data_IF_810115652996
#
_entry.id   IF_810115652996
#
_cell.length_a   1.000
_cell.length_b   1.000
_cell.length_c   1.000
_cell.angle_alpha   90.00
_cell.angle_beta   90.00
_cell.angle_gamma   90.00
#
_symmetry.space_group_name_H-M   'P 1'
#
loop_
_entity.id
_entity.type
_entity.pdbx_description
1 polymer ?
#
# COMPACT_ATOMS: atom_id res chain seq x y z
N UNK A 1 2.16 -20.23 -2.96
CA UNK A 1 1.80 -19.12 -2.70
C UNK A 1 2.02 -18.09 -3.89
N UNK A 2 1.02 -17.28 -3.61
CA UNK A 2 0.59 -16.64 -4.80
C UNK A 2 1.58 -15.33 -5.53
N UNK A 3 1.28 -14.49 -6.60
CA UNK A 3 2.08 -13.80 -6.35
C UNK A 3 1.72 -12.29 -5.35
N UNK A 4 0.24 -12.23 -5.62
CA UNK A 4 0.27 -11.44 -4.09
C UNK A 4 0.05 -11.78 -2.67
N UNK A 5 0.00 -12.90 -2.57
CA UNK A 5 0.72 -13.28 -1.22
C UNK A 5 2.35 -12.97 -0.88
N UNK A 6 3.08 -13.17 -1.73
CA UNK A 6 4.66 -12.50 -1.74
C UNK A 6 4.74 -11.33 -1.99
N UNK A 7 3.78 -10.35 -2.62
CA UNK A 7 3.80 -9.16 -2.09
C UNK A 7 3.43 -8.33 -0.65
N UNK A 8 2.44 -8.95 -0.38
CA UNK A 8 2.08 -8.69 1.06
C UNK A 8 3.08 -8.91 1.78
N UNK A 9 3.97 -10.73 1.87
CA UNK A 9 4.47 -10.90 2.28
C UNK A 9 5.88 -9.86 2.78
N UNK A 10 6.29 -9.86 1.53
CA UNK A 10 7.54 -8.73 1.62
C UNK A 10 7.57 -7.72 2.60
N UNK A 11 6.03 -7.25 2.33
CA UNK A 11 6.13 -5.62 3.07
C UNK A 11 5.70 -6.17 4.67
N UNK A 12 4.81 -6.75 4.59
CA UNK A 12 4.48 -7.54 6.04
C UNK A 12 5.55 -7.97 6.85
N UNK A 13 6.53 -8.32 6.81
CA UNK A 13 7.60 -9.37 7.25
C UNK A 13 8.81 -7.69 8.06
N UNK A 14 8.43 -6.34 7.76
CA UNK A 14 9.65 -5.96 8.58
C UNK A 14 9.13 -5.61 9.52
N UNK A 15 10.45 -5.97 10.74
CA UNK A 15 10.46 -5.90 12.00
C UNK A 15 9.76 -6.78 12.91
N UNK A 16 10.17 -8.26 13.32
CA UNK A 16 9.86 -8.93 14.93
C UNK A 16 10.66 -7.92 15.55
N UNK A 17 9.62 -6.64 16.29
CA UNK A 17 9.96 -6.03 17.31
C UNK A 17 8.83 -6.48 18.39
N UNK A 18 9.44 -6.78 20.01
CA UNK A 18 8.42 -6.91 20.90
C UNK A 18 7.36 -6.06 21.10
N UNK A 19 6.26 -6.45 20.65
CA UNK A 19 4.96 -6.17 20.68
C UNK A 19 3.70 -6.51 20.13
N UNK A 20 2.66 -7.66 20.05
CA UNK A 20 1.68 -7.75 19.11
C UNK A 20 0.74 -7.11 18.33
N UNK A 21 1.28 -6.64 17.06
CA UNK A 21 0.24 -5.99 16.27
C UNK A 21 0.54 -6.37 14.86
N UNK A 22 -0.34 -6.68 14.07
CA UNK A 22 -0.79 -7.31 12.85
C UNK A 22 -0.20 -6.25 11.58
N UNK A 23 0.30 -6.78 10.79
CA UNK A 23 0.75 -5.89 9.29
C UNK A 23 1.96 -4.54 9.47
N UNK A 24 3.18 -5.83 8.88
CA UNK A 24 4.21 -4.53 8.50
C UNK A 24 3.82 -4.16 7.42
N UNK A 25 4.94 -2.91 6.71
CA UNK A 25 4.18 -2.01 5.79
C UNK A 25 3.41 -1.30 6.00
N UNK A 26 2.69 -1.34 7.16
CA UNK A 26 1.72 -0.46 7.17
C UNK A 26 2.15 0.06 8.80
N UNK A 27 3.33 0.45 8.91
CA UNK A 27 3.55 1.07 9.56
C UNK A 27 3.55 2.71 9.01
N UNK A 28 1.92 3.18 9.61
CA UNK A 28 1.75 3.73 11.26
C UNK A 28 0.34 3.68 10.55
N UNK A 29 -0.59 3.21 11.77
CA UNK A 29 -1.96 3.85 12.39
C UNK A 29 -1.87 5.17 12.78
N UNK A 30 -0.73 5.96 12.48
CA UNK A 30 0.11 7.20 13.66
C UNK A 30 -0.83 8.04 14.05
N UNK A 31 -2.00 8.43 13.60
CA UNK A 31 -2.97 9.28 13.94
C UNK A 31 -4.61 8.82 14.11
N UNK A 32 -4.83 7.76 15.04
CA UNK A 32 -6.51 8.20 15.88
C UNK A 32 -6.45 9.38 16.12
N UNK A 33 -7.21 10.61 15.22
CA UNK A 33 -7.45 11.87 15.35
C UNK A 33 -8.48 12.02 16.64
N UNK A 34 -8.50 12.95 17.54
CA UNK A 34 -9.50 13.56 18.28
C UNK A 34 -10.72 13.66 17.92
N UNK A 35 -10.96 13.32 16.34
CA UNK A 35 -12.19 13.00 16.05
C UNK A 35 -12.45 11.83 15.80
N UNK A 36 -11.78 10.77 15.60
CA UNK A 36 -12.15 9.27 15.47
C UNK A 36 -13.33 8.96 16.24
N UNK A 37 -14.41 8.06 15.77
CA UNK A 37 -14.43 7.46 14.43
C UNK A 37 -15.02 8.50 13.37
N UNK A 38 -15.52 9.86 13.94
CA UNK A 38 -16.18 10.68 12.86
C UNK A 38 -15.50 11.15 11.91
N UNK A 39 -14.31 11.05 11.67
CA UNK A 39 -12.95 11.02 10.98
C UNK A 39 -12.57 10.04 10.74
N UNK A 40 -11.50 9.66 9.28
CA UNK A 40 -11.15 8.36 9.28
C UNK A 40 -9.74 8.59 10.29
N UNK A 41 -8.72 7.75 10.27
CA UNK A 41 -6.90 7.78 11.08
C UNK A 41 -6.62 8.21 9.35
N UNK A 42 -5.54 8.77 9.56
CA UNK A 42 -4.59 8.99 8.52
C UNK A 42 -3.66 7.93 8.46
N UNK A 43 -3.12 7.18 7.31
CA UNK A 43 -2.43 6.43 6.89
C UNK A 43 -1.72 6.75 5.88
N UNK A 44 -0.31 6.62 5.99
CA UNK A 44 0.79 6.50 5.38
C UNK A 44 1.55 5.18 5.47
N UNK A 45 2.02 4.84 4.03
CA UNK A 45 3.27 3.87 3.64
C UNK A 45 4.41 4.69 3.36
N UNK A 46 4.83 3.86 5.30
CA UNK A 46 6.42 4.32 5.29
C UNK A 46 7.59 4.21 4.01
N UNK A 47 7.47 2.64 3.59
CA UNK A 47 8.01 1.79 2.67
C UNK A 47 7.48 2.76 1.04
N UNK A 48 8.72 2.87 0.50
CA UNK A 48 8.09 2.94 -0.48
C UNK A 48 8.45 2.39 -2.17
N UNK A 49 6.94 2.00 -2.57
CA UNK A 49 6.58 1.26 -3.27
C UNK A 49 6.13 1.60 -4.63
N UNK A 50 6.23 0.63 -5.82
CA UNK A 50 5.46 0.79 -6.99
C UNK A 50 3.89 0.44 -6.35
N UNK A 51 3.20 1.34 -6.78
CA UNK A 51 1.87 0.89 -6.69
C UNK A 51 0.75 2.34 -7.16
N UNK A 52 -0.68 1.87 -7.80
CA UNK A 52 -0.96 2.42 -8.64
C UNK A 52 -1.71 3.46 -7.43
N UNK A 53 -1.78 3.49 -5.99
CA UNK A 53 -3.07 3.82 -5.32
C UNK A 53 -1.99 4.69 -4.34
N UNK A 54 -0.59 4.68 -4.18
CA UNK A 54 0.59 5.28 -3.62
C UNK A 54 1.53 5.97 -4.28
N UNK A 55 1.53 6.81 -3.88
CA UNK A 55 2.55 8.05 -4.39
C UNK A 55 4.14 7.78 -3.52
N UNK A 56 5.02 8.57 -4.14
CA UNK A 56 6.10 8.30 -3.66
C UNK A 56 6.10 9.18 -1.80
N UNK A 57 5.25 10.10 -1.80
CA UNK A 57 5.32 10.65 -0.27
C UNK A 57 4.75 9.61 0.64
N UNK A 58 4.22 8.59 0.29
CA UNK A 58 3.59 7.49 1.03
C UNK A 58 2.32 7.89 1.19
N UNK A 59 1.46 8.51 0.36
CA UNK A 59 0.32 8.63 0.49
C UNK A 59 -0.40 7.56 -0.08
N UNK A 60 -1.96 7.56 0.90
CA UNK A 60 -2.99 6.30 0.11
C UNK A 60 -3.98 6.83 -0.62
N UNK A 61 -4.46 5.74 -1.49
CA UNK A 61 -5.73 6.49 -2.21
C UNK A 61 -6.67 5.00 -1.38
N UNK A 62 -7.31 5.26 -0.71
CA UNK A 62 -8.29 4.08 -0.25
C UNK A 62 -9.72 4.81 -0.01
N UNK A 63 -10.56 4.42 -0.59
CA UNK A 63 -11.73 4.83 -0.44
C UNK A 63 -12.57 5.10 1.05
N UNK A 64 -12.35 4.13 1.73
CA UNK A 64 -12.65 3.88 3.28
C UNK A 64 -11.86 4.64 3.70
N UNK A 65 -10.90 5.95 3.54
CA UNK A 65 -10.31 6.60 3.87
C UNK A 65 -10.82 7.63 3.86
N UNK A 66 -11.34 7.62 2.80
CA UNK A 66 -12.00 9.43 2.18
C UNK A 66 -13.59 9.21 2.30
N UNK A 67 -14.51 9.43 0.75
CA UNK A 67 -15.48 9.90 1.10
C UNK A 67 -16.47 8.10 1.34
N UNK A 68 -16.18 6.84 1.31
CA UNK A 68 -16.79 6.04 1.99
C UNK A 68 -16.24 5.93 3.44
N UNK A 69 -15.53 6.76 4.00
CA UNK A 69 -15.61 6.58 5.51
C UNK A 69 -17.09 6.30 6.03
N UNK A 70 -17.45 5.52 7.44
CA UNK A 70 -18.22 5.54 7.95
C UNK A 70 -17.55 5.70 9.66
N UNK A 71 -18.71 6.41 10.58
CA UNK A 71 -18.28 5.69 12.31
C UNK A 71 -18.24 4.25 12.46
N UNK A 72 -18.77 3.67 11.43
CA UNK A 72 -19.32 2.43 12.16
C UNK A 72 -17.51 1.36 11.13
N UNK A 73 -17.07 1.71 10.61
CA UNK A 73 -16.29 1.29 10.13
C UNK A 73 -14.99 1.15 11.30
N UNK A 74 -14.35 0.28 11.16
CA UNK A 74 -12.98 -0.35 12.29
C UNK A 74 -11.06 -0.25 11.51
N UNK A 75 -10.18 -0.04 12.73
CA UNK A 75 -9.07 -0.25 11.96
C UNK A 75 -8.71 -1.74 11.47
N UNK A 76 -9.83 -2.86 11.86
CA UNK A 76 -9.49 -3.75 11.05
C UNK A 76 -10.09 -3.92 9.63
N UNK A 77 -10.84 -3.14 9.69
CA UNK A 77 -11.85 -2.32 8.07
C UNK A 77 -11.08 -1.29 7.46
N UNK A 78 -10.03 -1.15 7.57
CA UNK A 78 -8.61 -0.47 7.02
C UNK A 78 -7.84 -1.38 7.05
N UNK A 79 -7.11 -1.97 7.22
CA UNK A 79 -6.05 -3.10 7.48
C UNK A 79 -6.88 -4.45 6.27
N UNK A 80 -8.07 -4.52 5.76
CA UNK A 80 -8.52 -5.24 5.10
C UNK A 80 -8.52 -4.45 3.42
N UNK A 81 -9.07 -3.34 3.93
CA UNK A 81 -8.99 -2.69 2.57
C UNK A 81 -7.44 -2.33 2.10
N UNK A 82 -6.56 -1.71 3.07
CA UNK A 82 -5.02 -2.10 2.54
C UNK A 82 -4.27 -3.52 2.50
N UNK A 83 -4.80 -4.40 2.73
CA UNK A 83 -4.11 -5.56 2.22
C UNK A 83 -5.43 -6.08 0.54
N UNK A 84 -6.52 -5.55 0.74
CA UNK A 84 -6.95 -5.88 -0.77
C UNK A 84 -6.34 -5.14 -1.84
N UNK A 85 -6.06 -4.07 -1.45
CA UNK A 85 -5.73 -2.96 -2.31
C UNK A 85 -4.47 -3.47 -2.92
N UNK A 86 -2.95 -4.28 -2.02
CA UNK A 86 -1.83 -5.55 -2.27
C UNK A 86 -2.46 -6.46 -3.60
N UNK A 87 -3.61 -6.74 -2.90
CA UNK A 87 -3.95 -8.03 -4.16
C UNK A 87 -4.91 -7.71 -5.71
N UNK A 88 -5.51 -6.70 -5.63
CA UNK A 88 -5.85 -6.21 -6.68
C UNK A 88 -5.93 -4.38 -6.85
N UNK A 89 -4.74 -3.65 -7.03
CA UNK A 89 -4.62 -2.42 -7.30
C UNK A 89 -5.80 -1.84 -8.35
N UNK A 90 -6.15 -0.49 -7.28
CA UNK A 90 -6.99 0.34 -8.88
C UNK A 90 -6.77 0.90 -9.34
N UNK A 91 -6.90 0.96 -11.00
CA UNK A 91 -6.49 1.98 -11.73
C UNK A 91 -7.33 3.33 -12.13
N UNK A 92 -8.17 3.33 -11.05
CA UNK A 92 -9.26 4.26 -11.74
C UNK A 92 -9.28 5.61 -11.29
N UNK A 93 -8.53 5.68 -9.89
CA UNK A 93 -8.17 7.01 -9.34
C UNK A 93 -6.56 6.40 -8.76
N UNK A 94 -5.60 6.53 -9.53
CA UNK A 94 -4.52 6.26 -9.36
C UNK A 94 -3.55 7.18 -9.07
N UNK A 95 -2.95 7.71 -7.86
CA UNK A 95 -1.69 8.74 -7.58
C UNK A 95 -0.48 7.86 -7.90
N UNK A 96 -0.65 7.11 -8.49
CA UNK A 96 0.80 6.95 -9.69
C UNK A 96 0.09 6.22 -10.88
N UNK A 97 0.06 7.40 -12.14
CA UNK A 97 -0.91 6.91 -13.23
C UNK A 97 0.00 6.11 -13.96
N UNK A 98 1.83 6.37 -14.28
CA UNK A 98 2.32 5.06 -14.40
C UNK A 98 2.26 3.77 -14.13
N UNK A 99 2.28 3.34 -13.27
CA UNK A 99 1.81 2.31 -12.52
C UNK A 99 0.14 1.69 -13.05
N UNK A 100 -0.10 2.82 -12.64
CA UNK A 100 -2.11 2.54 -13.10
C UNK A 100 -1.78 2.08 -15.39
N UNK A 101 -1.36 3.39 -15.35
CA UNK A 101 -1.24 2.61 -17.18
C UNK A 101 -0.59 1.14 -17.44
N UNK A 102 0.64 1.36 -17.04
CA UNK A 102 1.03 0.17 -17.31
C UNK A 102 0.53 -1.43 -16.45
N UNK A 103 -0.01 -0.87 -15.55
CA UNK A 103 -1.05 -2.21 -14.73
C UNK A 103 -2.21 -2.79 -16.15
N UNK A 104 -2.84 -1.25 -16.87
CA UNK A 104 -4.07 -1.82 -17.49
C UNK A 104 -3.21 -1.95 -18.83
N UNK A 105 -2.17 -1.59 -19.57
CA UNK A 105 -1.60 -1.97 -20.97
C UNK A 105 -1.36 -3.23 -21.17
N UNK A 106 -0.51 -3.75 -19.77
CA UNK A 106 0.32 -4.69 -19.78
C UNK A 106 0.56 -5.27 -18.33
N UNK A 107 -0.61 -6.12 -17.85
CA UNK A 107 0.05 -6.73 -17.03
C UNK A 107 1.29 -7.50 -16.26
N UNK A 108 1.67 -7.93 -17.13
CA UNK A 108 2.94 -8.69 -16.92
C UNK A 108 4.22 -7.79 -16.71
N UNK A 109 4.20 -6.82 -17.64
CA UNK A 109 5.21 -5.34 -17.63
C UNK A 109 5.21 -4.72 -15.64
N UNK A 110 3.91 -4.70 -15.71
CA UNK A 110 3.61 -4.24 -14.22
C UNK A 110 4.35 -5.27 -12.94
N UNK A 111 3.99 -6.41 -13.10
CA UNK A 111 4.47 -7.05 -12.35
C UNK A 111 5.77 -7.71 -12.26
N UNK A 112 6.58 -7.43 -13.51
CA UNK A 112 8.34 -7.29 -13.42
C UNK A 112 8.35 -5.81 -12.93
N UNK A 113 7.71 -4.83 -12.79
CA UNK A 113 8.17 -3.67 -12.66
C UNK A 113 8.42 -3.43 -10.82
N UNK A 114 7.20 -3.95 -10.44
CA UNK A 114 6.77 -4.58 -9.31
C UNK A 114 8.07 -5.29 -8.65
N UNK A 115 8.47 -6.18 -8.52
CA UNK A 115 9.52 -7.08 -8.24
C UNK A 115 11.05 -6.36 -8.73
N UNK A 116 11.10 -5.51 -9.92
CA UNK A 116 12.21 -4.94 -9.69
C UNK A 116 12.64 -3.76 -8.83
N UNK A 117 11.52 -2.83 -8.45
CA UNK A 117 11.30 -2.00 -7.55
C UNK A 117 11.20 -2.58 -6.08
N UNK A 118 10.59 -3.52 -6.05
CA UNK A 118 11.31 -4.38 -4.52
C UNK A 118 12.23 -4.68 -4.20
N UNK A 119 13.33 -5.05 -5.06
CA UNK A 119 14.96 -5.40 -5.27
C UNK A 119 15.28 -4.22 -4.55
N UNK A 120 15.16 -2.99 -4.78
CA UNK A 120 16.36 -2.20 -5.10
C UNK A 120 16.56 -1.72 -6.68
N UNK A 121 15.57 -1.07 -7.19
CA UNK A 121 16.08 -0.67 -8.72
C UNK A 121 15.42 0.65 -9.32
N UNK A 122 15.66 1.33 -10.63
CA UNK A 122 14.74 1.97 -11.25
C UNK A 122 14.05 1.49 -11.89
N UNK A 123 12.52 2.19 -12.01
CA UNK A 123 11.72 2.06 -12.67
C UNK A 123 11.20 3.59 -13.23
N UNK A 124 11.63 3.39 -14.85
CA UNK A 124 11.88 5.04 -15.15
C UNK A 124 13.62 5.47 -14.80
N UNK A 125 12.99 7.08 -14.47
CA UNK A 125 14.08 7.77 -13.78
C UNK A 125 13.73 7.24 -12.01
N UNK A 126 12.86 7.05 -11.42
CA UNK A 126 12.79 6.77 -9.76
C UNK A 126 13.16 5.89 -9.58
N UNK A 127 13.84 5.91 -8.16
CA UNK A 127 14.67 4.83 -8.05
C UNK A 127 13.54 4.51 -6.46
N UNK A 128 13.43 3.27 -6.17
CA UNK A 128 12.65 2.24 -5.53
C UNK A 128 13.68 1.66 -4.29
N UNK A 129 13.78 1.51 -3.10
CA UNK A 129 14.17 1.08 -2.01
C UNK A 129 14.23 -0.29 -1.78
N UNK A 130 15.11 -1.18 -1.54
CA UNK A 130 14.92 -2.38 -1.79
C UNK A 130 13.76 -2.63 -0.32
N UNK A 131 12.58 -3.37 -0.61
CA UNK A 131 11.73 -3.96 0.67
C UNK A 131 11.63 -5.17 0.66
N UNK A 132 12.21 -6.29 0.36
CA UNK A 132 12.75 -7.47 0.36
C UNK A 132 13.56 -7.90 1.25
N UNK A 133 13.25 -8.75 2.07
CA UNK A 133 13.95 -9.57 3.01
C UNK A 133 14.86 -10.79 2.02
#
# INVERSE_FOLDING_TARGET
>A
MNFAERKFRALSNQNKTREGSPTGALRDLSAVGPNYPHEPPKVKCETQVYHPNIDLEGNVCLNILREDWKPVLTINSIVYGLQYLFLEPNPEDPLNREAAEVLQTNRRLFEHNVFKAMRGSYIGETYFERCLK
#
